data_IF_832146619914
#
_entry.id   IF_832146619914
#
_cell.length_a   1.000
_cell.length_b   1.000
_cell.length_c   1.000
_cell.angle_alpha   90.00
_cell.angle_beta   90.00
_cell.angle_gamma   90.00
#
_symmetry.space_group_name_H-M   'P 1'
#
loop_
_entity.id
_entity.type
_entity.pdbx_description
1 polymer ?
#
# COMPACT_ATOMS: atom_id res chain seq x y z
N UNK A 1 -6.09 30.96 13.60
CA UNK A 1 -7.61 31.28 12.34
C UNK A 1 -7.83 29.62 12.60
N UNK A 2 -8.98 29.53 12.89
CA UNK A 2 -9.50 27.92 12.36
C UNK A 2 -10.19 27.66 11.41
N UNK A 3 -9.23 27.09 10.04
CA UNK A 3 -9.43 26.83 9.51
C UNK A 3 -9.68 25.51 9.23
N UNK A 4 -10.38 24.57 8.72
CA UNK A 4 -10.53 23.16 8.71
C UNK A 4 -9.31 22.69 7.95
N UNK A 5 -8.41 21.56 8.64
CA UNK A 5 -7.83 20.43 7.69
C UNK A 5 -8.20 19.36 7.47
N UNK A 6 -7.32 19.08 6.17
CA UNK A 6 -7.38 17.74 5.34
C UNK A 6 -6.94 16.75 6.25
N UNK A 7 -7.99 15.67 6.62
CA UNK A 7 -7.47 13.93 6.83
C UNK A 7 -8.21 13.24 6.54
N UNK A 8 -7.92 12.06 7.05
CA UNK A 8 -8.75 10.79 6.52
C UNK A 8 -10.26 10.78 7.06
N UNK A 9 -10.25 11.39 8.23
CA UNK A 9 -11.73 11.64 8.79
C UNK A 9 -12.38 12.88 8.11
N UNK A 10 -11.85 14.47 8.07
CA UNK A 10 -12.69 15.24 7.57
C UNK A 10 -11.40 15.41 6.43
N UNK A 11 -12.34 14.95 5.01
CA UNK A 11 -11.42 15.98 3.97
C UNK A 11 -11.85 17.14 3.64
N UNK A 12 -11.33 18.05 4.29
CA UNK A 12 -11.77 19.00 3.85
C UNK A 12 -11.14 19.64 2.82
N UNK A 13 -12.15 20.30 1.80
CA UNK A 13 -11.04 21.16 0.35
C UNK A 13 -11.96 22.62 0.46
N UNK A 14 -10.75 23.40 -0.37
CA UNK A 14 -10.78 24.79 -0.88
C UNK A 14 -10.75 24.61 -2.14
N UNK A 15 -11.27 25.59 -2.41
CA UNK A 15 -11.36 26.59 -4.33
C UNK A 15 -10.98 27.50 -4.13
N UNK A 16 -9.32 27.36 -4.99
CA UNK A 16 -8.59 28.91 -5.00
C UNK A 16 -9.31 29.26 -6.56
N UNK A 17 -9.53 30.55 -6.60
CA UNK A 17 -9.85 31.23 -8.05
C UNK A 17 -9.34 32.31 -8.37
N UNK A 18 -8.38 31.97 -9.27
CA UNK A 18 -7.54 32.99 -10.29
C UNK A 18 -8.15 33.93 -11.59
N UNK A 19 -8.48 35.22 -11.45
CA UNK A 19 -8.82 35.60 -12.47
C UNK A 19 -7.89 37.10 -12.90
N UNK A 20 -7.58 36.53 -14.18
CA UNK A 20 -6.33 37.40 -15.02
C UNK A 20 -7.26 38.27 -16.01
N UNK A 21 -7.33 39.59 -15.56
CA UNK A 21 -7.88 40.61 -16.56
C UNK A 21 -6.86 41.18 -17.40
N UNK A 22 -7.03 41.28 -18.80
CA UNK A 22 -5.53 41.90 -19.63
C UNK A 22 -7.07 43.04 -20.80
N UNK A 23 -7.05 44.18 -20.68
CA UNK A 23 -8.11 44.98 -21.46
C UNK A 23 -9.23 44.26 -21.41
N UNK A 24 -10.06 44.11 -22.62
CA UNK A 24 -11.40 43.56 -22.18
C UNK A 24 -11.32 42.14 -21.65
N UNK A 25 -10.26 41.70 -22.04
CA UNK A 25 -10.39 39.78 -21.91
C UNK A 25 -10.41 39.52 -20.29
N UNK A 26 -10.91 38.41 -19.98
CA UNK A 26 -11.36 37.71 -19.17
C UNK A 26 -10.54 35.85 -18.71
N UNK A 27 -9.76 35.56 -18.14
CA UNK A 27 -9.64 34.35 -18.12
C UNK A 27 -10.03 34.13 -16.28
N UNK A 28 -10.40 32.83 -16.17
CA UNK A 28 -10.61 32.50 -14.56
C UNK A 28 -10.05 30.67 -14.43
N UNK A 29 -9.17 30.40 -13.66
CA UNK A 29 -8.49 29.63 -13.38
C UNK A 29 -9.44 29.07 -11.96
N UNK A 30 -9.62 27.89 -11.37
CA UNK A 30 -9.87 27.16 -10.02
C UNK A 30 -9.00 26.18 -9.85
N UNK A 31 -8.56 25.85 -8.62
CA UNK A 31 -7.85 24.94 -8.10
C UNK A 31 -8.39 24.53 -6.98
N UNK A 32 -8.39 23.43 -6.81
CA UNK A 32 -8.77 22.68 -5.53
C UNK A 32 -7.74 22.21 -4.36
N UNK A 33 -7.81 22.60 -3.23
CA UNK A 33 -6.68 21.71 -2.44
C UNK A 33 -7.64 21.73 -1.39
N UNK A 34 -6.51 21.16 -0.05
CA UNK A 34 -6.64 20.91 0.95
C UNK A 34 -5.42 21.33 1.86
N UNK A 35 -5.66 21.87 3.39
CA UNK A 35 -4.97 22.43 4.31
C UNK A 35 -4.44 21.44 4.90
N UNK A 36 -3.67 20.76 5.11
CA UNK A 36 -2.76 20.02 6.04
C UNK A 36 -0.91 20.01 6.41
N UNK A 37 -0.87 19.61 7.75
CA UNK A 37 0.36 19.08 8.23
C UNK A 37 0.85 17.72 8.48
N UNK A 38 1.67 17.08 7.52
CA UNK A 38 2.00 16.07 7.37
C UNK A 38 3.59 15.95 7.65
N UNK A 39 4.15 14.93 9.11
CA UNK A 39 5.29 15.37 9.37
C UNK A 39 5.74 13.57 9.98
N UNK A 40 6.59 13.62 10.74
CA UNK A 40 6.96 12.64 11.80
C UNK A 40 7.46 12.64 12.74
N UNK A 41 6.94 12.40 13.98
CA UNK A 41 7.88 12.55 15.45
C UNK A 41 8.24 11.47 16.34
N UNK A 42 9.84 11.36 16.14
CA UNK A 42 10.10 10.02 16.09
C UNK A 42 9.50 9.05 15.47
N UNK A 43 9.42 7.91 15.66
CA UNK A 43 8.93 6.43 14.66
C UNK A 43 7.28 6.75 14.67
N UNK A 44 6.44 8.18 14.70
CA UNK A 44 5.49 7.95 14.15
C UNK A 44 5.17 9.00 13.27
N UNK A 45 3.87 8.33 11.94
CA UNK A 45 3.60 9.59 11.51
C UNK A 45 2.38 10.18 12.41
N UNK A 46 2.59 11.69 11.99
CA UNK A 46 1.85 12.81 12.30
C UNK A 46 0.73 13.58 11.25
N UNK A 47 -0.17 13.63 11.37
CA UNK A 47 -1.13 14.24 10.35
C UNK A 47 -2.02 15.13 10.90
N UNK A 48 -1.65 16.50 11.04
CA UNK A 48 -2.77 17.78 11.90
C UNK A 48 -2.24 17.51 13.35
N UNK A 49 -1.20 16.96 13.70
CA UNK A 49 -0.80 17.40 15.26
C UNK A 49 -1.68 15.96 16.02
N UNK A 50 -1.90 15.24 15.11
CA UNK A 50 -2.32 13.16 15.49
C UNK A 50 -1.50 12.08 15.29
N UNK A 51 -1.20 11.55 15.64
CA UNK A 51 -0.97 10.26 15.25
C UNK A 51 -1.44 9.30 14.30
N UNK A 52 -0.75 9.13 12.93
CA UNK A 52 -1.69 8.33 11.74
C UNK A 52 -0.97 7.25 11.51
N UNK A 53 -1.96 5.78 11.65
CA UNK A 53 -1.88 4.31 11.49
C UNK A 53 -1.76 4.18 9.87
N UNK A 54 -1.17 3.99 9.00
CA UNK A 54 -1.27 3.35 7.53
C UNK A 54 -2.08 2.03 7.68
N UNK A 55 -3.27 1.75 6.96
CA UNK A 55 -3.67 0.73 6.84
C UNK A 55 -3.59 0.98 5.26
N UNK A 56 -2.70 0.17 4.58
CA UNK A 56 -2.44 0.12 3.24
C UNK A 56 -2.48 -1.38 2.70
N UNK A 57 -2.89 -0.76 1.50
CA UNK A 57 -2.69 -2.00 -0.13
C UNK A 57 -2.03 -0.86 -1.34
N UNK A 58 -1.85 -1.85 -2.32
CA UNK A 58 -0.78 -1.83 -3.36
C UNK A 58 -1.41 -1.57 -4.60
N UNK A 59 -1.62 -0.88 -5.27
CA UNK A 59 -1.87 -0.67 -7.10
C UNK A 59 -0.85 -0.81 -7.92
N UNK A 60 -0.66 -1.90 -8.43
CA UNK A 60 0.27 -2.67 -9.24
C UNK A 60 0.63 -1.72 -10.85
N UNK A 61 -0.39 -0.72 -11.36
CA UNK A 61 -0.96 -0.88 -12.69
C UNK A 61 -1.55 -1.67 -13.61
N UNK A 62 -2.29 -2.39 -12.51
CA UNK A 62 -3.34 -3.96 -13.07
C UNK A 62 -4.57 -3.30 -13.49
N UNK A 63 -4.93 -3.43 -15.27
CA UNK A 63 -6.28 -2.90 -15.40
C UNK A 63 -6.26 -4.07 -16.29
N UNK A 64 -7.09 -5.24 -16.16
CA UNK A 64 -7.29 -6.14 -17.08
C UNK A 64 -8.19 -5.69 -18.46
N UNK A 65 -8.87 -5.02 -18.34
CA UNK A 65 -9.83 -4.59 -19.71
C UNK A 65 -9.40 -3.67 -20.67
N UNK A 66 -7.92 -2.90 -19.97
CA UNK A 66 -7.94 -1.25 -20.39
C UNK A 66 -6.36 -1.55 -21.19
N UNK A 67 -5.95 -2.20 -20.28
CA UNK A 67 -4.54 -2.65 -20.02
C UNK A 67 -3.14 -0.97 -19.52
N UNK A 68 -4.18 0.20 -19.40
CA UNK A 68 -3.85 1.15 -19.20
C UNK A 68 -4.69 1.71 -17.28
N UNK A 69 -3.97 2.12 -16.85
CA UNK A 69 -5.45 3.05 -15.67
C UNK A 69 -6.13 4.46 -16.24
N UNK A 70 -7.36 3.93 -15.63
CA UNK A 70 -8.24 5.23 -16.06
C UNK A 70 -8.23 6.29 -15.85
N UNK A 71 -9.03 7.09 -16.76
CA UNK A 71 -8.16 8.38 -16.45
C UNK A 71 -9.61 9.70 -16.05
N UNK A 72 -10.83 8.53 -15.70
CA UNK A 72 -11.86 9.06 -15.16
C UNK A 72 -12.06 8.83 -13.66
N UNK A 73 -13.23 9.56 -12.95
CA UNK A 73 -12.89 9.79 -11.49
C UNK A 73 -13.92 8.51 -11.06
N UNK A 74 -14.88 8.31 -11.99
CA UNK A 74 -15.93 7.31 -11.03
C UNK A 74 -14.86 5.89 -11.77
N UNK A 75 -14.02 5.41 -12.28
CA UNK A 75 -12.99 4.34 -11.95
C UNK A 75 -12.57 4.79 -10.98
N UNK A 76 -12.05 5.45 -10.46
CA UNK A 76 -11.09 5.46 -8.91
C UNK A 76 -12.31 5.21 -8.31
N UNK A 77 -13.09 6.21 -7.96
CA UNK A 77 -14.06 5.67 -7.11
C UNK A 77 -14.83 4.67 -6.82
N UNK A 78 -14.81 4.22 -7.07
CA UNK A 78 -14.95 2.55 -7.13
C UNK A 78 -13.86 1.37 -6.63
N UNK A 79 -12.90 1.74 -7.00
CA UNK A 79 -11.57 1.09 -6.20
C UNK A 79 -11.69 1.38 -4.97
N UNK A 80 -11.51 3.15 -5.03
CA UNK A 80 -11.17 3.56 -3.68
C UNK A 80 -12.23 3.16 -2.39
N UNK A 81 -13.40 2.92 -3.12
CA UNK A 81 -14.42 2.40 -2.43
C UNK A 81 -14.81 1.04 -1.89
N UNK A 82 -13.81 0.06 -3.22
CA UNK A 82 -13.73 -1.59 -2.36
C UNK A 82 -12.73 -1.53 -1.78
N UNK A 83 -11.46 -0.54 -1.69
CA UNK A 83 -10.39 -0.25 -0.91
C UNK A 83 -10.70 -0.19 0.82
N UNK A 84 -11.82 0.81 0.94
CA UNK A 84 -12.33 1.41 2.08
C UNK A 84 -13.01 0.76 2.43
N UNK A 85 -14.06 -0.18 1.92
CA UNK A 85 -15.29 -1.04 2.44
C UNK A 85 -14.06 -2.19 3.22
N UNK A 86 -12.98 -2.75 2.85
CA UNK A 86 -12.68 -3.36 3.53
C UNK A 86 -11.02 -2.77 4.81
N UNK A 87 -11.60 -1.26 5.03
CA UNK A 87 -10.96 -0.38 5.85
C UNK A 87 -9.67 0.11 5.80
N UNK A 88 -9.32 0.11 4.57
CA UNK A 88 -7.81 0.66 3.99
C UNK A 88 -8.44 2.30 3.91
N UNK A 89 -7.18 2.77 4.46
CA UNK A 89 -6.68 4.69 3.93
C UNK A 89 -5.82 4.52 3.32
N UNK A 90 -5.12 4.28 3.15
CA UNK A 90 -3.93 3.92 2.39
C UNK A 90 -3.46 3.52 0.95
N UNK A 91 -3.06 3.92 -0.29
CA UNK A 91 -2.59 3.35 -1.16
C UNK A 91 -1.32 3.61 -1.88
N UNK A 92 -0.39 2.74 -2.17
CA UNK A 92 0.88 2.83 -2.50
C UNK A 92 0.62 2.40 -4.01
N UNK A 93 0.75 3.18 -4.79
CA UNK A 93 1.38 2.88 -6.20
C UNK A 93 1.86 2.63 -6.61
N UNK A 94 2.56 1.13 -6.89
CA UNK A 94 4.08 0.44 -6.91
C UNK A 94 4.52 0.47 -8.04
N UNK A 95 5.71 1.29 -7.59
CA UNK A 95 6.56 1.64 -9.01
C UNK A 95 5.55 2.53 -10.30
N UNK A 96 4.91 3.18 -9.85
CA UNK A 96 4.09 4.66 -10.79
C UNK A 96 3.35 5.72 -10.15
N UNK A 97 3.38 6.59 -11.02
CA UNK A 97 2.25 7.99 -10.32
C UNK A 97 1.17 7.91 -11.71
N UNK A 98 0.06 7.83 -10.42
CA UNK A 98 -1.57 7.17 -10.92
C UNK A 98 -1.93 8.63 -11.55
N UNK A 99 -3.02 8.47 -12.60
CA UNK A 99 -3.49 10.18 -13.30
C UNK A 99 -3.86 10.57 -12.50
N UNK A 100 -4.34 12.52 -12.55
CA UNK A 100 -5.30 12.94 -11.91
C UNK A 100 -6.06 12.46 -10.91
N UNK A 101 -6.99 12.15 -11.96
CA UNK A 101 -8.46 11.36 -11.40
C UNK A 101 -8.37 10.46 -9.85
N UNK A 102 -7.32 9.90 -9.96
CA UNK A 102 -6.78 9.42 -8.74
C UNK A 102 -6.46 9.86 -7.69
N UNK A 103 -5.94 11.18 -7.75
CA UNK A 103 -5.64 12.14 -6.40
C UNK A 103 -6.79 12.96 -5.92
N UNK A 104 -7.84 13.48 -7.23
CA UNK A 104 -9.15 13.91 -6.99
C UNK A 104 -10.09 13.38 -6.28
N UNK A 105 -10.34 11.93 -6.20
CA UNK A 105 -10.94 11.33 -5.81
C UNK A 105 -10.21 10.90 -4.02
N UNK A 106 -9.05 10.69 -4.16
CA UNK A 106 -8.23 10.27 -2.82
C UNK A 106 -8.76 11.61 -1.94
N UNK A 107 -8.37 12.91 -2.77
CA UNK A 107 -8.26 14.00 -1.62
C UNK A 107 -10.17 14.04 -1.13
N UNK A 108 -11.04 14.16 -2.11
CA UNK A 108 -12.23 13.90 -1.56
C UNK A 108 -12.80 13.04 -0.54
N UNK A 109 -12.08 11.73 -0.32
CA UNK A 109 -12.26 10.96 0.53
C UNK A 109 -11.73 10.84 1.80
N UNK A 110 -10.16 11.47 1.71
CA UNK A 110 -9.50 11.48 2.64
C UNK A 110 -8.14 9.90 2.41
N UNK A 111 -8.02 9.73 1.24
CA UNK A 111 -6.99 8.39 1.10
C UNK A 111 -5.97 9.30 1.05
N UNK A 112 -4.55 8.23 2.00
CA UNK A 112 -3.34 8.87 1.89
C UNK A 112 -2.37 8.36 0.90
N UNK A 113 -2.26 8.59 -0.12
CA UNK A 113 -1.29 8.54 -1.36
C UNK A 113 0.37 8.32 -0.93
N UNK A 114 0.84 6.94 -1.75
CA UNK A 114 2.55 7.08 -1.85
C UNK A 114 2.68 6.96 -3.28
N UNK A 115 3.22 7.78 -3.81
CA UNK A 115 3.86 7.72 -5.25
C UNK A 115 5.59 7.51 -5.00
N UNK A 116 5.55 6.32 -6.41
CA UNK A 116 6.62 5.69 -6.52
C UNK A 116 7.07 6.10 -7.64
N UNK A 117 8.25 6.45 -8.27
CA UNK A 117 8.82 6.96 -10.04
C UNK A 117 8.69 5.45 -10.45
N UNK A 118 8.68 5.43 -11.54
CA UNK A 118 8.48 4.17 -12.67
C UNK A 118 9.68 3.47 -12.59
N UNK A 119 10.19 2.98 -11.56
CA UNK A 119 11.44 2.40 -11.78
C UNK A 119 11.41 1.13 -10.68
N UNK A 120 11.65 -0.07 -11.50
CA UNK A 120 12.70 -1.22 -10.26
C UNK A 120 13.57 -1.52 -10.59
N UNK A 121 14.47 -1.76 -10.26
CA UNK A 121 16.28 -2.00 -10.91
C UNK A 121 16.75 -2.60 -9.65
N UNK A 122 17.59 -3.80 -9.75
CA UNK A 122 18.83 -4.32 -9.39
C UNK A 122 20.31 -3.76 -9.88
N UNK A 123 20.26 -2.36 -10.41
CA UNK A 123 20.85 -2.38 -11.01
C UNK A 123 21.10 -0.60 -11.12
N UNK A 124 19.82 0.26 -10.30
CA UNK A 124 20.18 1.62 -10.00
C UNK A 124 21.28 2.39 -10.11
N UNK A 125 21.09 3.51 -11.15
CA UNK A 125 22.28 4.41 -11.20
C UNK A 125 23.75 3.90 -12.36
N UNK A 126 23.95 2.72 -12.86
CA UNK A 126 24.37 2.03 -14.33
C UNK A 126 24.22 2.91 -15.17
N UNK A 127 22.87 3.34 -15.42
CA UNK A 127 22.38 3.89 -16.46
C UNK A 127 22.38 5.68 -16.59
N UNK A 128 23.08 6.38 -16.44
CA UNK A 128 22.90 7.79 -16.15
C UNK A 128 21.81 8.89 -17.24
N UNK A 129 21.18 8.16 -18.18
CA UNK A 129 20.44 8.71 -18.90
C UNK A 129 18.87 8.25 -18.08
N UNK A 130 18.99 7.30 -17.63
CA UNK A 130 17.69 6.78 -16.69
C UNK A 130 17.33 7.24 -15.62
N UNK A 131 18.43 7.20 -14.73
CA UNK A 131 18.56 8.33 -13.98
C UNK A 131 18.34 10.03 -14.13
N UNK A 132 18.63 10.79 -14.98
CA UNK A 132 18.52 11.87 -15.34
C UNK A 132 17.03 11.89 -15.77
N UNK A 133 16.28 11.15 -16.67
CA UNK A 133 15.02 10.89 -16.71
C UNK A 133 13.96 10.97 -15.50
N UNK A 134 14.29 9.73 -14.66
CA UNK A 134 13.93 9.87 -13.22
C UNK A 134 13.99 11.03 -12.39
N UNK A 135 15.19 12.12 -12.26
CA UNK A 135 14.97 13.28 -12.15
C UNK A 135 14.18 14.31 -12.22
N UNK A 136 13.82 14.10 -13.68
CA UNK A 136 13.18 15.15 -14.51
C UNK A 136 11.81 14.65 -14.33
N UNK A 137 11.36 13.19 -14.21
CA UNK A 137 9.84 12.84 -13.69
C UNK A 137 9.77 13.13 -12.52
N UNK A 138 10.38 13.22 -11.71
CA UNK A 138 10.12 13.87 -9.86
C UNK A 138 9.77 14.97 -10.04
N UNK A 139 10.39 15.94 -10.75
CA UNK A 139 10.07 17.07 -10.69
C UNK A 139 8.79 17.54 -11.57
N UNK A 140 8.47 16.39 -12.62
CA UNK A 140 7.10 16.75 -13.45
C UNK A 140 5.95 16.55 -12.75
N UNK A 141 5.83 15.27 -11.87
CA UNK A 141 4.89 14.73 -10.86
C UNK A 141 4.68 15.79 -9.67
N UNK A 142 5.64 16.84 -9.04
CA UNK A 142 5.98 17.49 -7.91
C UNK A 142 5.14 18.78 -8.48
N UNK A 143 5.37 19.25 -9.60
CA UNK A 143 5.21 19.97 -9.96
C UNK A 143 3.01 19.82 -10.47
N UNK A 144 2.89 18.76 -10.58
CA UNK A 144 1.92 18.79 -11.72
C UNK A 144 0.88 18.40 -10.30
N UNK A 145 1.37 17.47 -9.90
CA UNK A 145 0.21 16.41 -8.56
C UNK A 145 0.47 17.16 -6.92
N UNK A 146 1.56 17.22 -6.61
CA UNK A 146 1.84 18.07 -5.62
C UNK A 146 1.22 18.83 -4.92
N UNK A 147 0.28 19.04 -5.05
CA UNK A 147 -0.52 20.11 -4.27
C UNK A 147 -2.23 19.24 -3.09
N UNK A 148 -2.22 18.33 -4.25
CA UNK A 148 -3.52 17.74 -3.99
C UNK A 148 -2.44 16.92 -2.49
N UNK A 149 -3.95 17.01 -1.32
CA UNK A 149 -3.30 17.02 0.12
C UNK A 149 -3.41 15.31 0.57
N UNK A 150 -3.86 14.81 -0.70
CA UNK A 150 -4.21 13.37 -0.13
C UNK A 150 -2.52 12.32 -0.67
N UNK A 151 -1.53 13.00 -1.64
CA UNK A 151 -0.47 13.42 -1.86
C UNK A 151 0.56 13.27 -0.64
N UNK A 152 1.03 12.25 -0.04
CA UNK A 152 1.65 12.41 0.88
C UNK A 152 2.80 11.59 1.24
N UNK A 153 3.14 10.70 0.61
CA UNK A 153 4.34 9.75 0.63
C UNK A 153 5.08 9.72 -0.91
N UNK A 154 6.43 9.92 -0.73
CA UNK A 154 7.41 9.48 -1.76
C UNK A 154 8.14 8.62 -1.82
N UNK A 155 7.80 7.62 -2.50
CA UNK A 155 8.98 6.74 -2.66
C UNK A 155 10.01 6.99 -4.15
N UNK A 156 11.59 6.69 -4.00
CA UNK A 156 12.32 6.60 -5.62
C UNK A 156 12.09 5.64 -6.13
N UNK A 157 11.23 4.23 -5.68
CA UNK A 157 10.68 3.42 -6.54
C UNK A 157 10.96 1.50 -5.53
N UNK A 158 10.68 0.60 -6.15
CA UNK A 158 10.38 -0.66 -5.57
C UNK A 158 11.47 -1.52 -5.67
N UNK A 159 12.15 -1.62 -4.09
CA UNK A 159 13.54 -2.83 -4.18
C UNK A 159 14.54 -2.35 -5.04
N UNK A 160 14.73 -1.24 -5.10
CA UNK A 160 16.37 -1.01 -5.85
C UNK A 160 16.71 -1.07 -4.66
N UNK A 161 18.40 -1.78 -6.15
CA UNK A 161 19.80 -2.38 -5.58
C UNK A 161 20.29 -1.18 -6.11
N UNK A 162 21.88 -1.23 -5.75
CA UNK A 162 23.19 -1.00 -6.41
C UNK A 162 23.61 0.74 -5.95
N UNK A 163 23.48 2.13 -5.98
CA UNK A 163 23.91 2.97 -6.40
C UNK A 163 23.35 3.49 -4.80
N UNK A 164 23.46 3.54 -4.03
CA UNK A 164 22.49 4.47 -2.52
C UNK A 164 22.90 5.68 -2.37
N UNK A 165 24.62 6.25 -3.06
CA UNK A 165 24.46 7.35 -3.20
C UNK A 165 23.28 7.89 -4.27
N UNK A 166 23.53 7.67 -5.47
CA UNK A 166 23.08 8.55 -6.40
C UNK A 166 21.47 8.32 -5.83
N UNK A 167 20.57 7.33 -5.27
CA UNK A 167 19.79 7.58 -4.12
C UNK A 167 19.13 8.72 -3.45
N UNK A 168 20.06 9.03 -2.32
CA UNK A 168 20.74 9.84 -1.73
C UNK A 168 20.36 10.97 -2.14
N UNK A 169 21.42 11.34 -3.01
CA UNK A 169 21.17 12.55 -3.61
C UNK A 169 19.74 12.83 -4.61
N UNK A 170 19.63 12.22 -5.04
CA UNK A 170 18.07 12.08 -5.54
C UNK A 170 16.92 12.69 -4.40
N UNK A 171 17.01 11.94 -3.74
CA UNK A 171 15.91 11.99 -2.69
C UNK A 171 16.11 13.55 -1.41
N UNK A 172 17.81 13.70 -1.38
CA UNK A 172 18.21 15.45 -1.33
C UNK A 172 17.49 15.91 -1.94
N UNK A 173 17.83 16.05 -3.30
CA UNK A 173 17.00 17.20 -4.13
C UNK A 173 15.93 16.84 -4.22
N UNK A 174 14.89 15.90 -4.16
CA UNK A 174 13.04 15.76 -4.33
C UNK A 174 12.77 16.49 -3.05
N UNK A 175 13.13 16.61 -2.03
CA UNK A 175 13.23 17.09 -0.25
C UNK A 175 13.62 18.21 -0.81
N UNK A 176 14.47 18.87 -1.24
CA UNK A 176 14.71 20.47 -1.20
C UNK A 176 13.70 20.76 -2.11
N UNK A 177 13.28 20.29 -3.03
CA UNK A 177 12.56 21.19 -4.30
C UNK A 177 10.91 21.27 -3.43
N UNK A 178 10.71 20.06 -2.90
CA UNK A 178 8.97 20.06 -2.14
C UNK A 178 8.99 19.60 -0.69
N UNK A 179 8.67 20.42 -0.31
CA UNK A 179 8.47 19.61 1.32
C UNK A 179 7.45 19.42 1.76
N UNK A 180 6.52 19.63 0.85
CA UNK A 180 5.23 19.19 1.25
C UNK A 180 4.67 17.83 1.43
N UNK A 181 5.24 16.74 1.53
CA UNK A 181 5.48 15.25 1.48
C UNK A 181 6.74 14.59 2.73
N UNK A 182 6.47 13.09 2.81
CA UNK A 182 7.09 12.32 3.59
C UNK A 182 7.99 11.66 2.59
N UNK A 183 9.19 11.60 2.81
CA UNK A 183 10.37 10.58 1.11
C UNK A 183 10.79 9.79 2.05
N UNK A 184 10.96 8.33 1.06
CA UNK A 184 11.64 7.28 1.61
C UNK A 184 12.58 6.62 0.35
N UNK A 185 13.75 6.38 0.44
CA UNK A 185 14.79 5.55 -0.24
C UNK A 185 13.97 4.88 -1.67
N UNK A 186 13.55 4.22 -0.88
CA UNK A 186 13.17 3.03 -1.61
C UNK A 186 12.05 2.01 -0.86
N UNK A 187 10.89 1.56 -1.32
CA UNK A 187 10.21 0.87 -0.68
C UNK A 187 10.78 -0.79 -1.02
N UNK A 188 11.45 -0.93 0.84
CA UNK A 188 12.33 -2.01 1.09
C UNK A 188 14.11 -2.40 -0.09
N UNK A 189 14.58 -3.18 0.24
CA UNK A 189 15.83 -3.65 -0.82
C UNK A 189 16.12 -4.67 -0.44
N UNK A 190 16.90 -5.34 -1.20
CA UNK A 190 17.66 -7.09 -0.52
C UNK A 190 19.56 -6.64 -0.97
N UNK A 191 19.35 -5.29 -1.05
CA UNK A 191 21.28 -4.55 -1.22
C UNK A 191 21.68 -5.24 -0.17
N UNK A 192 23.27 -5.39 0.08
CA UNK A 192 23.72 -5.84 1.50
C UNK A 192 23.95 -4.22 1.65
N UNK A 193 23.84 -4.34 3.11
CA UNK A 193 23.83 -3.28 4.13
C UNK A 193 22.79 -1.76 4.25
N UNK A 194 21.66 -2.44 3.27
CA UNK A 194 20.58 -1.34 3.11
C UNK A 194 19.41 -2.14 3.55
N UNK A 195 18.48 -1.36 3.53
CA UNK A 195 17.07 -1.84 3.82
C UNK A 195 16.71 -2.80 4.80
N UNK A 196 17.71 -2.64 5.81
CA UNK A 196 18.03 -3.61 7.26
C UNK A 196 17.58 -2.30 8.55
N UNK A 197 17.88 -1.09 8.03
CA UNK A 197 17.34 -0.05 8.99
C UNK A 197 17.68 1.28 7.73
N UNK A 198 16.42 2.47 8.87
CA UNK A 198 16.56 3.65 7.44
C UNK A 198 17.77 4.40 6.76
N UNK A 199 17.38 4.38 5.73
CA UNK A 199 18.70 5.15 5.39
C UNK A 199 18.41 6.75 5.72
N UNK A 200 20.00 7.43 5.73
CA UNK A 200 19.77 9.16 6.73
C UNK A 200 19.05 9.93 6.16
N UNK A 201 18.35 10.06 4.93
CA UNK A 201 17.64 10.95 4.03
C UNK A 201 15.69 10.24 4.43
N UNK A 202 15.35 9.07 4.80
CA UNK A 202 14.19 8.40 4.83
C UNK A 202 13.37 9.64 6.04
N UNK A 203 11.93 10.13 5.80
CA UNK A 203 11.26 10.49 6.84
C UNK A 203 10.06 9.60 7.03
N UNK A 204 10.22 8.43 6.56
CA UNK A 204 9.53 7.23 6.98
C UNK A 204 10.49 5.93 6.13
N UNK A 205 10.27 4.48 6.99
CA UNK A 205 11.05 3.52 6.62
C UNK A 205 10.02 2.74 5.95
N UNK A 206 9.95 1.88 4.73
CA UNK A 206 8.99 0.25 4.26
C UNK A 206 10.36 -0.80 3.96
N UNK A 207 9.90 -1.67 4.95
CA UNK A 207 10.87 -2.81 5.17
C UNK A 207 10.05 -4.01 5.45
N UNK A 208 10.38 -5.28 5.09
CA UNK A 208 10.37 -6.64 5.67
C UNK A 208 11.08 -7.40 6.68
N UNK A 209 12.29 -6.52 7.19
CA UNK A 209 12.87 -7.00 8.20
C UNK A 209 13.54 -5.75 8.55
N UNK A 210 14.48 -5.42 9.74
CA UNK A 210 15.44 -4.62 10.24
C UNK A 210 16.93 -5.82 10.22
N UNK A 211 18.08 -4.78 10.55
CA UNK A 211 18.74 -5.92 11.24
C UNK A 211 18.41 -6.71 12.47
N UNK A 212 17.39 -5.96 13.26
CA UNK A 212 17.27 -6.82 14.52
C UNK A 212 16.30 -7.94 14.55
N UNK A 213 15.50 -8.31 13.66
CA UNK A 213 14.68 -8.89 13.07
C UNK A 213 13.21 -8.64 12.19
N UNK A 214 12.57 -9.78 12.11
CA UNK A 214 11.55 -9.68 11.12
C UNK A 214 10.62 -8.86 11.55
N UNK A 215 9.58 -8.03 10.18
CA UNK A 215 8.81 -6.86 10.85
C UNK A 215 6.82 -7.36 10.39
N UNK A 216 7.27 -8.62 9.42
CA UNK A 216 6.16 -8.95 8.65
C UNK A 216 6.04 -10.41 9.32
N UNK A 217 4.69 -10.83 8.98
CA UNK A 217 4.27 -12.62 9.08
C UNK A 217 5.10 -13.57 8.42
N UNK A 218 5.75 -13.27 6.93
CA UNK A 218 5.97 -14.10 6.18
C UNK A 218 7.34 -14.92 6.72
N UNK A 219 8.13 -14.13 7.49
CA UNK A 219 9.36 -15.18 7.82
C UNK A 219 8.88 -15.41 9.64
N UNK A 220 7.91 -16.13 10.05
CA UNK A 220 7.28 -15.49 11.59
C UNK A 220 6.48 -17.29 11.48
N UNK A 221 5.49 -16.71 10.93
CA UNK A 221 3.86 -18.21 10.74
C UNK A 221 5.21 -19.70 10.37
N UNK A 222 5.88 -19.93 9.51
CA UNK A 222 6.38 -20.79 9.12
C UNK A 222 7.10 -21.94 9.82
N UNK A 223 7.93 -20.49 10.91
CA UNK A 223 8.81 -21.17 11.87
C UNK A 223 8.60 -21.66 13.29
N UNK A 224 7.43 -20.60 13.49
CA UNK A 224 7.00 -20.63 15.12
C UNK A 224 5.97 -21.16 15.41
N UNK A 225 5.46 -21.29 16.35
CA UNK A 225 3.82 -21.87 16.85
C UNK A 225 3.38 -20.88 17.36
N UNK A 226 1.71 -20.56 16.17
CA UNK A 226 0.76 -19.59 16.89
C UNK A 226 1.14 -19.05 18.43
N UNK A 227 1.23 -17.96 18.63
CA UNK A 227 1.11 -17.28 19.47
C UNK A 227 0.43 -15.55 19.29
N UNK A 228 -0.55 -15.43 19.70
CA UNK A 228 -1.57 -14.24 20.12
C UNK A 228 -0.34 -12.91 21.04
N UNK A 229 0.48 -13.36 21.52
CA UNK A 229 1.40 -12.47 22.60
C UNK A 229 2.04 -11.98 21.76
N UNK A 230 2.48 -12.19 21.00
CA UNK A 230 4.13 -11.82 19.87
C UNK A 230 3.52 -10.15 19.06
N UNK A 231 4.56 -10.01 18.96
CA UNK A 231 4.89 -8.45 18.22
C UNK A 231 6.02 -8.30 17.93
N UNK A 232 6.77 -6.82 17.14
CA UNK A 232 8.07 -6.68 16.25
C UNK A 232 8.49 -5.68 17.19
N UNK A 233 8.40 -5.41 18.67
CA UNK A 233 8.84 -4.45 19.11
C UNK A 233 10.30 -4.45 19.68
N UNK A 234 10.86 -5.80 19.47
CA UNK A 234 12.34 -6.28 19.73
C UNK A 234 13.12 -5.88 18.09
N UNK A 235 12.22 -5.94 17.03
CA UNK A 235 13.01 -5.27 15.80
C UNK A 235 13.00 -4.63 15.39
N UNK A 236 12.34 -3.52 15.79
CA UNK A 236 12.12 -2.04 15.95
C UNK A 236 13.38 -0.86 16.61
N UNK A 237 13.49 -1.63 17.85
CA UNK A 237 14.34 -1.23 18.91
C UNK A 237 15.23 -0.42 18.85
N UNK A 238 14.89 1.15 19.16
CA UNK A 238 15.94 1.91 18.54
C UNK A 238 15.52 2.61 17.42
N UNK A 239 14.76 2.48 16.66
CA UNK A 239 14.08 3.50 15.18
C UNK A 239 13.64 4.94 15.54
N UNK A 240 14.29 5.43 14.97
CA UNK A 240 13.70 7.08 15.09
C UNK A 240 12.95 7.33 14.12
N UNK A 241 12.55 6.59 13.09
CA UNK A 241 11.54 6.90 11.78
C UNK A 241 10.83 6.00 11.91
N UNK A 242 9.59 6.42 11.55
CA UNK A 242 8.39 6.05 11.37
C UNK A 242 8.56 4.39 10.30
N UNK A 243 7.72 3.63 10.98
CA UNK A 243 8.41 2.12 9.73
C UNK A 243 6.68 1.32 9.64
N UNK A 244 6.61 1.29 8.52
CA UNK A 244 5.56 1.00 7.34
C UNK A 244 5.98 -0.59 6.95
N UNK A 245 5.32 -1.69 7.31
CA UNK A 245 5.87 -2.69 7.01
C UNK A 245 5.31 -3.28 5.38
N UNK A 246 6.40 -3.56 4.37
CA UNK A 246 6.79 -3.96 2.98
C UNK A 246 5.65 -4.87 2.59
N UNK A 247 4.67 -4.96 1.53
CA UNK A 247 4.33 -5.80 1.39
C UNK A 247 3.93 -7.16 2.11
N UNK A 248 2.83 -7.02 3.16
CA UNK A 248 2.66 -7.77 3.97
C UNK A 248 1.42 -9.30 3.53
N UNK A 249 1.93 -10.14 3.54
CA UNK A 249 0.39 -10.71 3.00
C UNK A 249 0.96 -11.94 2.15
N UNK A 250 0.92 -11.63 1.04
CA UNK A 250 1.29 -12.72 -0.30
C UNK A 250 1.20 -14.51 0.05
N UNK A 251 -0.24 -14.41 0.91
CA UNK A 251 -0.64 -16.23 0.83
C UNK A 251 -1.76 -16.04 -0.21
N UNK A 252 -1.12 -17.05 -0.78
CA UNK A 252 -1.91 -17.83 -1.81
C UNK A 252 -3.12 -18.50 -2.15
N UNK A 253 -3.95 -17.77 -2.77
CA UNK A 253 -5.93 -17.41 -2.98
C UNK A 253 -5.91 -18.50 -4.69
N UNK A 254 -6.55 -19.81 -4.26
CA UNK A 254 -6.30 -20.51 -5.08
C UNK A 254 -7.43 -19.45 -6.05
N UNK A 255 -7.22 -19.97 -7.50
CA UNK A 255 -7.59 -19.14 -8.68
C UNK A 255 -9.57 -19.56 -8.54
N UNK A 256 -10.56 -18.05 -8.79
CA UNK A 256 -11.77 -18.06 -9.20
C UNK A 256 -11.78 -18.76 -10.53
N UNK A 257 -11.77 -19.82 -10.98
CA UNK A 257 -12.08 -19.78 -12.37
C UNK A 257 -13.53 -18.80 -13.20
N UNK A 258 -14.43 -18.58 -12.17
CA UNK A 258 -15.60 -18.06 -12.80
C UNK A 258 -15.24 -16.74 -13.04
N UNK A 259 -14.08 -16.20 -12.84
CA UNK A 259 -13.34 -14.79 -13.38
C UNK A 259 -12.91 -14.79 -14.94
N UNK A 260 -12.30 -15.99 -15.57
CA UNK A 260 -12.28 -16.23 -16.81
C UNK A 260 -13.17 -15.24 -18.19
N UNK A 261 -14.32 -15.56 -18.05
CA UNK A 261 -15.00 -14.39 -18.77
C UNK A 261 -14.97 -13.14 -18.35
N UNK A 262 -14.75 -12.75 -17.58
CA UNK A 262 -14.76 -11.15 -17.16
C UNK A 262 -13.32 -10.70 -17.99
N UNK A 263 -12.43 -11.09 -18.05
CA UNK A 263 -10.99 -10.95 -18.87
C UNK A 263 -11.67 -10.89 -20.75
N UNK A 264 -12.15 -9.66 -20.89
CA UNK A 264 -13.03 -9.52 -21.98
C UNK A 264 -11.90 -8.29 -23.13
N UNK A 265 -10.76 -7.99 -22.39
CA UNK A 265 -10.35 -6.83 -22.44
C UNK A 265 -8.58 -6.93 -23.07
N UNK A 266 -7.64 -6.43 -22.70
CA UNK A 266 -6.50 -6.49 -23.31
C UNK A 266 -5.61 -7.60 -22.17
N UNK A 267 -5.71 -7.81 -21.51
CA UNK A 267 -4.77 -8.97 -20.62
C UNK A 267 -5.83 -10.16 -20.50
N UNK A 268 -5.27 -11.72 -21.38
CA UNK A 268 -5.61 -13.09 -21.07
C UNK A 268 -5.65 -13.55 -19.80
N UNK A 269 -6.17 -14.68 -19.29
CA UNK A 269 -6.10 -14.77 -17.70
C UNK A 269 -5.42 -16.34 -18.31
N UNK A 270 -4.49 -16.47 -18.53
CA UNK A 270 -3.62 -17.64 -19.51
C UNK A 270 -3.47 -18.65 -17.98
N UNK A 271 -3.43 -18.16 -16.61
CA UNK A 271 -2.81 -18.63 -15.45
C UNK A 271 -4.05 -19.70 -15.35
N UNK A 272 -5.49 -18.56 -14.80
CA UNK A 272 -6.83 -19.48 -14.82
C UNK A 272 -6.97 -20.70 -15.56
N UNK A 273 -6.87 -20.75 -17.00
CA UNK A 273 -7.19 -21.54 -17.88
C UNK A 273 -5.95 -22.62 -17.51
N UNK A 274 -5.12 -22.50 -17.80
CA UNK A 274 -4.06 -23.57 -17.43
C UNK A 274 -4.72 -24.37 -16.06
N UNK A 275 -4.69 -23.51 -15.53
CA UNK A 275 -5.39 -24.37 -13.78
C UNK A 275 -6.55 -25.03 -14.22
N UNK A 276 -7.46 -24.68 -15.15
CA UNK A 276 -8.76 -24.88 -15.49
C UNK A 276 -8.36 -26.10 -16.11
N UNK A 277 -7.63 -26.29 -17.32
CA UNK A 277 -7.22 -27.42 -17.83
C UNK A 277 -6.87 -28.46 -17.47
N UNK A 278 -6.46 -28.12 -16.81
CA UNK A 278 -5.03 -29.37 -15.38
C UNK A 278 -6.42 -29.52 -14.43
N UNK A 279 -7.20 -29.26 -14.11
CA UNK A 279 -7.96 -29.51 -13.13
C UNK A 279 -9.40 -30.87 -13.90
N UNK A 280 -9.62 -29.81 -15.24
CA UNK A 280 -10.11 -31.04 -15.93
C UNK A 280 -9.76 -32.24 -16.24
N UNK A 281 -8.40 -32.28 -17.16
CA UNK A 281 -7.83 -33.58 -16.76
C UNK A 281 -7.58 -34.06 -16.17
N UNK A 282 -7.71 -34.17 -14.43
CA UNK A 282 -7.41 -34.63 -13.81
C UNK A 282 -9.14 -34.82 -13.08
N UNK A 283 -10.09 -34.72 -13.57
CA UNK A 283 -11.34 -34.75 -13.27
C UNK A 283 -12.12 -34.13 -11.57
N UNK A 284 -10.81 -33.02 -11.17
CA UNK A 284 -11.36 -32.47 -9.88
C UNK A 284 -11.95 -30.85 -10.12
N UNK A 285 -12.35 -30.53 -11.70
CA UNK A 285 -13.11 -29.04 -11.92
C UNK A 285 -14.21 -28.89 -10.70
N UNK A 286 -14.74 -29.58 -10.28
CA UNK A 286 -15.64 -29.43 -9.62
C UNK A 286 -15.16 -29.28 -8.45
N UNK A 287 -14.00 -29.45 -7.88
CA UNK A 287 -13.64 -29.16 -6.70
C UNK A 287 -12.83 -27.37 -6.70
N UNK A 288 -12.91 -26.97 -7.18
CA UNK A 288 -11.94 -25.68 -7.92
C UNK A 288 -12.78 -24.40 -6.89
N UNK A 289 -14.47 -24.41 -6.16
CA UNK A 289 -14.78 -23.50 -5.31
C UNK A 289 -14.37 -24.15 -3.91
N UNK A 290 -14.32 -25.30 -4.02
CA UNK A 290 -13.85 -25.61 -2.41
C UNK A 290 -12.24 -25.50 -2.02
N UNK A 291 -11.25 -25.58 -3.35
CA UNK A 291 -10.17 -25.00 -2.93
C UNK A 291 -9.60 -23.51 -2.53
N UNK A 292 -10.76 -22.43 -3.86
CA UNK A 292 -10.61 -21.02 -3.66
C UNK A 292 -11.38 -20.61 -1.95
N UNK A 293 -12.25 -21.44 -1.51
CA UNK A 293 -12.39 -21.29 -0.41
C UNK A 293 -11.87 -21.51 1.02
N UNK A 294 -10.60 -22.63 0.88
CA UNK A 294 -10.08 -23.18 2.42
C UNK A 294 -8.72 -22.45 1.69
N UNK A 295 -8.53 -22.09 0.90
CA UNK A 295 -7.45 -21.49 0.83
C UNK A 295 -7.58 -19.99 0.99
N UNK A 296 -8.22 -19.46 0.72
CA UNK A 296 -9.21 -18.07 0.51
C UNK A 296 -9.15 -17.55 2.09
N UNK A 297 -10.20 -18.80 2.96
CA UNK A 297 -10.53 -18.62 4.65
C UNK A 297 -8.59 -18.59 5.29
N UNK A 298 -7.71 -19.47 5.23
CA UNK A 298 -6.43 -19.76 5.13
C UNK A 298 -6.01 -18.23 5.59
N UNK A 299 -5.81 -17.52 3.84
CA UNK A 299 -5.08 -16.49 4.09
C UNK A 299 -5.93 -15.16 4.80
N UNK A 300 -7.40 -15.30 4.97
CA UNK A 300 -7.90 -14.22 6.09
C UNK A 300 -7.13 -14.37 6.80
N UNK A 301 -7.25 -15.77 7.60
CA UNK A 301 -6.34 -15.59 9.09
C UNK A 301 -5.39 -15.67 9.25
N UNK A 302 -4.06 -15.47 7.86
CA UNK A 302 -2.81 -14.94 8.67
C UNK A 302 -2.70 -13.34 7.98
N UNK A 303 -3.65 -12.75 7.48
CA UNK A 303 -3.73 -11.40 7.21
C UNK A 303 -4.03 -10.97 8.02
N UNK A 304 -5.39 -11.58 9.12
CA UNK A 304 -5.44 -11.32 10.17
C UNK A 304 -4.34 -10.85 11.53
N UNK A 305 -3.55 -12.18 11.78
CA UNK A 305 -2.57 -12.04 12.73
C UNK A 305 -1.52 -11.72 12.21
N UNK A 306 -0.98 -10.91 11.02
CA UNK A 306 -0.15 -10.03 10.37
C UNK A 306 -0.36 -8.71 11.02
N UNK A 307 -1.38 -8.25 10.65
CA UNK A 307 -2.32 -6.51 10.83
C UNK A 307 -2.46 -6.54 12.43
N UNK A 308 -2.72 -7.71 12.95
CA UNK A 308 -2.53 -7.48 14.75
C UNK A 308 -1.63 -7.54 15.24
N UNK A 309 -0.34 -8.17 14.75
CA UNK A 309 0.96 -7.76 14.80
C UNK A 309 1.64 -6.42 14.57
N UNK A 310 1.38 -6.17 13.66
CA UNK A 310 2.10 -4.74 13.46
C UNK A 310 0.78 -3.94 14.46
N UNK A 311 -0.30 -3.77 14.88
CA UNK A 311 -1.13 -3.24 15.38
C UNK A 311 -0.83 -3.26 17.14
N UNK A 312 -0.65 -4.27 17.22
CA UNK A 312 0.41 -4.74 18.53
C UNK A 312 1.57 -4.20 18.90
N UNK A 313 2.20 -3.82 18.00
CA UNK A 313 3.32 -3.20 18.18
C UNK A 313 3.68 -1.47 18.28
N UNK A 314 3.90 -0.73 18.90
CA UNK A 314 4.05 0.50 19.65
C UNK A 314 5.45 0.82 19.02
N UNK A 315 5.35 1.93 17.36
CA UNK A 315 6.30 2.56 16.67
C UNK A 315 6.24 1.97 15.20
N UNK A 316 5.28 1.12 15.21
CA UNK A 316 4.81 0.37 13.61
C UNK A 316 4.02 1.55 13.13
N UNK A 317 4.08 2.29 12.19
CA UNK A 317 3.35 3.61 11.55
C UNK A 317 2.21 3.12 10.60
N UNK A 318 2.32 1.68 10.10
CA UNK A 318 1.78 1.41 9.02
C UNK A 318 1.95 -0.34 8.58
N UNK A 319 0.75 -0.35 7.42
CA UNK A 319 1.41 -1.32 6.56
C UNK A 319 1.36 -1.34 5.48
N UNK A 320 1.44 -2.26 4.32
CA UNK A 320 0.98 -2.53 3.14
C UNK A 320 0.63 -3.72 2.65
N UNK A 321 -0.47 -4.32 2.13
CA UNK A 321 -0.36 -5.41 1.95
C UNK A 321 -0.23 -5.39 0.34
N UNK A 322 0.14 -6.81 0.03
CA UNK A 322 0.26 -7.34 -1.07
C UNK A 322 -0.16 -8.29 -1.35
N UNK A 323 -1.84 -8.96 -1.55
CA UNK A 323 -2.32 -7.28 -1.75
C UNK A 323 -3.95 -7.70 -1.17
N UNK A 324 -4.85 -6.83 -1.07
CA UNK A 324 -6.23 -6.67 -1.04
C UNK A 324 -6.87 -7.31 -2.01
N UNK A 325 -6.24 -7.18 -3.39
CA UNK A 325 -6.59 -7.37 -4.82
C UNK A 325 -5.57 -8.12 -5.24
N UNK A 326 -6.06 -9.28 -6.27
CA UNK A 326 -5.21 -9.93 -6.82
C UNK A 326 -4.21 -9.09 -8.11
N UNK A 327 -3.20 -9.58 -7.69
CA UNK A 327 -1.97 -9.02 -8.49
C UNK A 327 -1.34 -10.15 -10.13
N UNK A 328 -2.02 -9.97 -10.76
CA UNK A 328 -1.74 -10.74 -11.97
C UNK A 328 -0.53 -10.50 -12.73
N UNK A 329 0.47 -9.45 -12.34
CA UNK A 329 1.29 -9.84 -13.11
C UNK A 329 2.79 -10.59 -13.27
N UNK A 330 2.67 -11.13 -11.90
CA UNK A 330 3.50 -12.50 -11.56
C UNK A 330 2.14 -13.46 -11.74
N UNK A 331 2.02 -14.63 -12.27
CA UNK A 331 1.20 -15.56 -12.86
C UNK A 331 0.90 -16.11 -11.46
N UNK A 332 1.67 -16.06 -10.47
CA UNK A 332 1.09 -16.68 -9.33
C UNK A 332 1.07 -15.84 -8.14
N UNK A 333 0.48 -14.64 -8.29
CA UNK A 333 0.26 -14.02 -7.32
C UNK A 333 -1.18 -13.61 -6.92
N UNK A 334 -1.77 -14.63 -7.24
CA UNK A 334 -3.25 -14.41 -6.51
C UNK A 334 -3.59 -14.44 -5.19
N UNK A 335 -2.93 -13.46 -4.52
CA UNK A 335 -3.03 -13.22 -3.24
C UNK A 335 -3.87 -12.66 -2.55
N UNK A 336 -5.53 -11.72 -3.48
CA UNK A 336 -6.15 -10.81 -2.75
C UNK A 336 -6.92 -11.62 -2.53
N UNK A 337 -8.18 -10.98 -1.30
CA UNK A 337 -9.20 -11.36 -1.25
C UNK A 337 -10.47 -10.76 -2.11
N UNK A 338 -10.01 -9.75 -2.81
CA UNK A 338 -10.55 -9.34 -3.75
C UNK A 338 -9.95 -9.82 -5.16
N UNK A 339 -11.04 -10.02 -6.53
CA UNK A 339 -10.09 -10.11 -7.49
C UNK A 339 -9.26 -9.11 -8.45
N UNK A 340 -8.54 -9.21 -9.68
CA UNK A 340 -8.53 -7.93 -10.63
C UNK A 340 -8.92 -6.90 -10.98
N UNK A 341 -10.27 -7.08 -10.55
CA UNK A 341 -11.20 -6.00 -10.91
C UNK A 341 -11.68 -5.23 -9.65
N UNK A 342 -11.21 -5.91 -8.73
CA UNK A 342 -11.45 -4.92 -7.21
C UNK A 342 -12.75 -5.40 -6.58
N UNK A 343 -13.40 -6.81 -7.05
CA UNK A 343 -14.51 -7.33 -7.06
C UNK A 343 -14.38 -8.66 -5.67
N UNK A 344 -15.29 -8.76 -4.73
CA UNK A 344 -15.12 -9.56 -3.98
C UNK A 344 -14.89 -10.84 -4.10
N UNK A 345 -13.79 -11.97 -3.99
CA UNK A 345 -14.01 -12.95 -3.92
C UNK A 345 -15.24 -14.40 -3.39
N UNK A 346 -16.18 -13.43 -2.42
CA UNK A 346 -16.82 -14.00 -1.67
C UNK A 346 -15.64 -14.81 -0.25
N UNK A 347 -14.94 -15.10 -0.22
CA UNK A 347 -14.20 -15.53 1.16
C UNK A 347 -14.30 -14.43 2.11
N UNK A 348 -14.50 -13.42 2.56
CA UNK A 348 -14.55 -12.82 3.58
C UNK A 348 -14.99 -11.15 3.13
N UNK A 349 -16.21 -10.75 3.75
CA UNK A 349 -17.18 -9.41 3.98
C UNK A 349 -15.68 -8.68 4.20
N UNK A 350 -16.21 -7.11 3.69
CA UNK A 350 -15.69 -5.71 4.42
C UNK A 350 -15.95 -5.62 5.86
N UNK A 351 -17.42 -6.28 6.37
CA UNK A 351 -17.17 -5.92 7.48
C UNK A 351 -16.61 -6.62 8.53
N UNK A 352 -16.46 -8.20 7.92
CA UNK A 352 -15.59 -9.02 9.30
C UNK A 352 -14.28 -8.77 8.68
N UNK A 353 -13.65 -8.39 7.78
CA UNK A 353 -12.50 -7.42 7.89
C UNK A 353 -12.10 -6.34 8.31
N UNK A 354 -12.97 -5.33 8.14
CA UNK A 354 -12.29 -4.42 9.34
C UNK A 354 -12.57 -4.70 11.13
N UNK A 355 -13.27 -6.06 11.07
CA UNK A 355 -12.82 -6.63 12.68
C UNK A 355 -11.78 -6.22 13.06
N UNK A 356 -10.69 -6.24 12.31
CA UNK A 356 -9.18 -6.28 12.56
C UNK A 356 -8.24 -5.29 11.55
N UNK A 357 -8.61 -4.75 10.86
CA UNK A 357 -8.66 -3.48 10.21
C UNK A 357 -9.49 -2.35 10.36
N UNK A 358 -9.19 -1.60 10.83
CA UNK A 358 -9.89 -0.71 11.03
C UNK A 358 -9.32 0.76 11.91
N UNK A 359 -9.83 1.42 11.68
CA UNK A 359 -9.50 3.14 12.81
C UNK A 359 -9.72 2.86 14.32
N UNK A 360 -10.19 1.74 14.52
CA UNK A 360 -9.93 0.74 15.94
C UNK A 360 -10.47 -0.28 16.19
N UNK A 361 -9.25 -1.01 16.53
CA UNK A 361 -9.22 -2.13 16.85
C UNK A 361 -9.37 -3.20 18.20
N UNK A 362 -10.00 -3.54 19.11
CA UNK A 362 -9.94 -4.11 20.09
C UNK A 362 -8.37 -5.17 20.21
N UNK A 363 -7.36 -5.50 20.52
CA UNK A 363 -6.43 -6.13 20.45
C UNK A 363 -6.51 -6.78 21.58
N UNK A 364 -6.37 -8.71 21.77
CA UNK A 364 -6.15 -8.96 22.90
C UNK A 364 -4.69 -10.01 22.74
N UNK A 365 -3.93 -9.88 23.69
CA UNK A 365 -2.63 -10.76 24.31
C UNK A 365 -2.80 -12.12 24.86
N UNK A 366 -2.14 -13.09 24.43
CA UNK A 366 -2.71 -14.27 24.87
C UNK A 366 -1.15 -15.05 24.56
N UNK A 367 -0.27 -16.02 25.30
CA UNK A 367 0.62 -16.91 25.11
C UNK A 367 0.11 -18.25 23.87
N UNK A 368 -0.85 -18.46 24.33
CA UNK A 368 -0.99 -19.74 22.80
C UNK A 368 -2.60 -19.94 22.37
N UNK A 369 -2.96 -20.29 20.92
CA UNK A 369 -4.06 -20.54 20.39
C UNK A 369 -5.04 -21.02 21.40
N UNK A 370 -4.23 -22.42 21.92
CA UNK A 370 -5.58 -23.56 22.48
C UNK A 370 -5.33 -23.49 23.93
N UNK A 371 -6.28 -23.62 24.51
CA UNK A 371 -6.28 -23.61 25.92
C UNK A 371 -6.85 -25.29 26.10
N UNK A 372 -6.85 -26.13 27.48
CA UNK A 372 -7.60 -27.01 27.43
C UNK A 372 -8.58 -26.81 28.80
N UNK A 373 -9.54 -27.58 29.07
CA UNK A 373 -10.25 -27.16 29.59
C UNK A 373 -9.92 -27.27 31.41
N UNK A 374 -8.91 -27.44 31.51
CA UNK A 374 -8.06 -27.23 33.11
C UNK A 374 -6.93 -26.53 33.21
N UNK A 375 -6.92 -25.41 31.96
CA UNK A 375 -6.00 -24.38 32.02
C UNK A 375 -6.92 -23.13 32.43
N UNK A 376 -5.82 -22.03 33.36
CA UNK A 376 -6.92 -20.89 33.38
C UNK A 376 -6.07 -19.96 31.73
N UNK A 377 -7.71 -19.23 30.97
CA UNK A 377 -7.09 -18.30 30.40
C UNK A 377 -6.54 -17.14 30.83
N UNK A 378 -5.80 -16.49 30.68
CA UNK A 378 -5.27 -15.01 31.26
C UNK A 378 -5.04 -14.47 29.72
N UNK A 379 -5.59 -13.21 29.72
CA UNK A 379 -5.16 -12.07 28.69
C UNK A 379 -5.12 -10.37 28.88
#
# INVERSE_FOLDING_TARGET
DNAPLWDEFNPYLYDASVKLVSGKSTSLTTETFGLRDIRHEGNKLVMNEKPIFLRGTLECCIFPLTGTPPTDEASWEKLYASAREYGMNHLRFHSWCPPEAAFNVADEIGFYVQVELPVWSVTFGKDSATVEFLRAEAKRISKEYGNHPSFCFWGIGNELQYDFNILASMLGEMKAADDRHLYTTTSFTFEKGHGDWPENQDDFFVTQWTKKGWVRGQGVFNQELPSFDKDFRASIDGMEVPLVTHEVGQYSVYPDLTEIPKYTGTLMPLNFMAVKEDLEKKGLIDKAPEYLQASGKLAAILYKEEIEHALKTPGISGFQLLDLHDFPGQGTALVGLLNAFWESKGILTGEEFREFCAPVVPLLRFPKAVYTNNETFEA
#
